data_IF_306877204550
#
_entry.id   IF_306877204550
#
_cell.length_a   1.000
_cell.length_b   1.000
_cell.length_c   1.000
_cell.angle_alpha   90.00
_cell.angle_beta   90.00
_cell.angle_gamma   90.00
#
_symmetry.space_group_name_H-M   'P 1'
#
loop_
_entity.id
_entity.type
_entity.pdbx_description
1 polymer ?
#
# COMPACT_ATOMS: atom_id res chain seq x y z
N UNK A 1 3.61 30.10 -32.81
CA UNK A 1 4.83 29.77 -31.71
C UNK A 1 3.33 28.62 -31.11
N UNK A 2 3.39 27.84 -31.25
CA UNK A 2 2.93 26.70 -30.22
C UNK A 2 3.37 26.88 -29.07
N UNK A 3 3.19 27.39 -27.77
CA UNK A 3 3.59 26.94 -26.06
C UNK A 3 3.18 25.51 -26.39
N UNK A 4 4.60 24.91 -26.27
CA UNK A 4 4.70 23.47 -25.76
C UNK A 4 4.60 23.85 -24.44
N UNK A 5 3.31 23.37 -24.17
CA UNK A 5 2.72 22.91 -22.27
C UNK A 5 3.78 21.56 -22.18
N UNK A 6 4.65 21.83 -21.40
CA UNK A 6 5.68 20.87 -20.82
C UNK A 6 4.17 20.17 -20.17
N UNK A 7 4.33 18.28 -20.14
CA UNK A 7 3.66 17.85 -19.93
C UNK A 7 3.35 17.75 -18.31
N UNK A 8 2.10 18.32 -17.63
CA UNK A 8 2.25 18.46 -16.33
C UNK A 8 2.42 16.69 -15.82
N UNK A 9 3.33 17.01 -15.14
CA UNK A 9 3.87 15.69 -14.38
C UNK A 9 2.71 14.94 -14.03
N UNK A 10 2.31 13.53 -13.92
CA UNK A 10 1.63 12.44 -13.68
C UNK A 10 1.43 12.39 -12.44
N UNK A 11 0.19 12.69 -11.95
CA UNK A 11 -0.08 12.67 -10.73
C UNK A 11 -0.57 10.70 -9.83
N UNK A 12 0.73 11.42 -8.59
CA UNK A 12 0.81 9.88 -7.91
C UNK A 12 0.20 10.03 -6.57
N UNK A 13 -0.93 9.32 -6.27
CA UNK A 13 -1.59 8.61 -5.09
C UNK A 13 -0.47 7.75 -3.84
N UNK A 14 0.16 8.59 -3.02
CA UNK A 14 0.45 7.83 -2.08
C UNK A 14 -0.27 7.62 -1.08
N UNK A 15 -0.90 6.62 -0.86
CA UNK A 15 -1.50 6.27 0.82
C UNK A 15 -0.49 5.39 1.65
N UNK A 16 -1.24 6.37 2.74
CA UNK A 16 -0.07 5.42 3.65
C UNK A 16 -1.38 5.44 4.88
N UNK A 17 -1.14 4.46 6.11
CA UNK A 17 -1.67 4.53 7.65
C UNK A 17 -1.95 5.40 8.71
N UNK A 18 -2.65 6.25 9.10
CA UNK A 18 -3.19 6.30 10.20
C UNK A 18 -3.55 5.97 11.14
N UNK A 19 -2.95 4.91 11.46
CA UNK A 19 -2.80 4.21 12.65
C UNK A 19 -1.69 4.27 13.28
N UNK A 20 -1.73 3.61 14.81
CA UNK A 20 -0.91 4.01 15.35
C UNK A 20 0.65 3.40 15.45
N UNK A 21 0.13 1.96 14.56
CA UNK A 21 1.31 0.61 14.69
C UNK A 21 2.35 1.48 13.10
N UNK A 22 1.35 2.74 13.00
CA UNK A 22 2.42 3.99 11.78
C UNK A 22 2.91 3.04 10.55
N UNK A 23 3.81 4.19 10.21
CA UNK A 23 4.34 3.64 8.78
C UNK A 23 5.98 3.25 8.69
N UNK A 24 6.70 2.55 8.16
CA UNK A 24 7.73 2.03 8.05
C UNK A 24 8.84 3.58 7.61
N UNK A 25 9.33 4.24 8.29
CA UNK A 25 10.12 5.66 7.54
C UNK A 25 11.49 4.93 6.59
N UNK A 26 11.69 4.19 6.31
CA UNK A 26 12.56 3.56 5.49
C UNK A 26 11.93 3.19 4.48
N UNK A 27 10.55 2.49 4.12
CA UNK A 27 9.90 2.55 3.24
C UNK A 27 9.52 3.53 2.77
N UNK A 28 8.86 4.18 3.04
CA UNK A 28 8.00 5.75 3.59
C UNK A 28 9.48 6.31 2.71
N UNK A 29 10.94 6.82 2.73
CA UNK A 29 11.38 7.51 2.50
C UNK A 29 11.78 7.32 1.20
N UNK A 30 12.16 5.84 0.83
CA UNK A 30 12.62 5.58 -0.69
C UNK A 30 10.87 5.54 -1.34
N UNK A 31 9.75 5.61 -1.07
CA UNK A 31 8.66 5.43 -1.74
C UNK A 31 8.55 6.78 -2.62
N UNK A 32 8.63 7.65 -1.24
CA UNK A 32 8.23 9.17 -1.49
C UNK A 32 9.80 9.97 -2.65
N UNK A 33 10.72 9.63 -2.28
CA UNK A 33 12.09 10.23 -2.97
C UNK A 33 11.96 9.84 -4.44
N UNK A 34 11.50 8.26 -4.96
CA UNK A 34 11.79 7.44 -5.98
C UNK A 34 10.67 8.48 -6.59
N UNK A 35 9.32 8.01 -6.15
CA UNK A 35 7.94 8.84 -6.74
C UNK A 35 8.10 10.43 -6.98
N UNK A 36 8.41 11.20 -5.87
CA UNK A 36 8.64 12.56 -5.96
C UNK A 36 9.60 12.81 -7.38
N UNK A 37 10.14 12.14 -7.76
CA UNK A 37 11.34 12.31 -8.87
C UNK A 37 10.30 12.43 -10.22
N UNK A 38 9.49 11.60 -10.34
CA UNK A 38 8.96 11.20 -11.28
C UNK A 38 7.15 12.05 -11.36
N UNK A 39 6.84 12.12 -10.38
CA UNK A 39 5.21 12.35 -10.04
C UNK A 39 5.27 13.64 -9.14
N UNK A 40 4.12 14.22 -9.79
CA UNK A 40 3.17 15.16 -8.61
C UNK A 40 2.55 14.15 -7.41
N UNK A 41 3.19 14.06 -6.82
CA UNK A 41 2.57 12.96 -5.47
C UNK A 41 1.96 13.69 -4.36
N UNK A 42 0.77 12.84 -4.43
CA UNK A 42 0.07 13.36 -2.99
C UNK A 42 -0.46 12.49 -2.08
N UNK A 43 -0.31 12.88 -0.48
CA UNK A 43 -0.29 11.77 0.03
C UNK A 43 -1.77 11.94 0.84
N UNK A 44 -2.16 10.46 1.26
CA UNK A 44 -3.09 10.77 1.62
C UNK A 44 -3.13 9.50 2.91
N UNK A 45 -4.16 10.01 4.07
CA UNK A 45 -4.10 8.63 5.04
C UNK A 45 -5.80 8.64 5.12
N UNK A 46 -6.37 7.40 6.17
CA UNK A 46 -7.62 7.33 6.15
C UNK A 46 -7.84 8.63 7.43
N UNK A 47 -9.05 9.47 7.52
CA UNK A 47 -9.35 10.50 8.00
C UNK A 47 -8.55 11.61 7.70
N UNK A 48 -7.34 11.86 6.99
CA UNK A 48 -6.48 12.55 6.33
C UNK A 48 -5.81 12.74 7.92
N UNK A 49 -5.52 11.83 9.12
CA UNK A 49 -4.41 11.75 10.10
C UNK A 49 -3.01 11.53 9.91
N UNK A 50 -2.26 12.57 10.82
CA UNK A 50 -1.04 12.58 10.33
C UNK A 50 -0.67 10.87 10.75
N UNK A 51 0.77 10.70 10.26
CA UNK A 51 1.36 9.21 10.02
C UNK A 51 2.50 9.49 11.11
N UNK A 52 2.53 8.57 12.11
CA UNK A 52 3.46 8.36 12.91
C UNK A 52 4.71 7.23 11.92
N UNK A 53 6.40 7.06 12.05
CA UNK A 53 7.02 6.35 12.02
C UNK A 53 7.58 5.71 12.80
N UNK A 54 7.61 4.06 12.43
CA UNK A 54 7.88 3.39 12.98
C UNK A 54 9.19 2.96 12.37
N UNK A 55 10.57 2.21 12.95
CA UNK A 55 11.92 2.17 12.41
C UNK A 55 12.57 3.22 12.04
N UNK A 56 12.70 4.16 12.78
CA UNK A 56 13.59 5.46 12.62
C UNK A 56 14.63 5.03 13.33
N UNK A 57 15.68 5.59 12.32
CA UNK A 57 17.41 4.99 12.89
C UNK A 57 17.76 6.07 12.93
N UNK A 58 19.60 6.75 13.31
CA UNK A 58 20.46 7.41 12.63
C UNK A 58 20.22 8.01 11.35
N UNK A 59 20.41 7.08 10.39
CA UNK A 59 20.66 7.45 9.27
C UNK A 59 19.10 7.99 8.88
N UNK A 60 18.04 7.76 9.12
CA UNK A 60 16.64 8.28 8.73
C UNK A 60 15.83 9.32 9.22
N UNK A 61 16.80 9.83 10.69
CA UNK A 61 15.70 10.62 11.51
C UNK A 61 15.75 12.18 10.98
N UNK A 62 16.81 12.33 10.32
CA UNK A 62 16.59 13.85 9.67
C UNK A 62 16.12 13.87 8.74
N UNK A 63 15.63 13.08 7.86
CA UNK A 63 14.49 13.25 6.71
C UNK A 63 13.12 13.20 7.50
N UNK A 64 12.99 12.00 8.24
CA UNK A 64 11.69 12.00 8.98
C UNK A 64 11.51 13.75 9.95
N UNK A 65 12.33 14.07 10.07
CA UNK A 65 11.89 15.50 10.86
C UNK A 65 11.75 16.48 9.68
N UNK A 66 12.95 16.85 8.84
CA UNK A 66 12.86 17.52 7.43
C UNK A 66 10.84 17.55 6.62
N UNK A 67 10.67 15.76 6.40
CA UNK A 67 9.67 15.49 6.12
C UNK A 67 8.24 16.18 6.93
N UNK A 68 7.98 16.70 8.06
CA UNK A 68 7.60 16.81 9.04
C UNK A 68 7.40 17.97 9.10
N UNK A 69 7.81 19.06 8.68
CA UNK A 69 7.72 20.50 8.30
C UNK A 69 7.13 20.59 7.26
N UNK A 70 6.95 19.71 6.26
CA UNK A 70 6.79 20.05 4.94
C UNK A 70 5.22 20.22 4.80
N UNK A 71 4.38 21.23 3.98
CA UNK A 71 2.71 20.94 3.65
C UNK A 71 2.34 19.77 3.68
N UNK A 72 2.98 18.72 3.03
CA UNK A 72 3.05 17.33 2.05
C UNK A 72 2.97 16.29 3.47
N UNK A 73 3.31 16.70 4.35
CA UNK A 73 3.22 16.08 5.93
C UNK A 73 1.80 16.32 6.24
N UNK A 74 1.11 17.16 5.67
CA UNK A 74 -0.55 16.93 6.26
C UNK A 74 -1.18 16.38 5.29
N UNK A 75 -1.58 15.15 5.11
CA UNK A 75 -2.15 13.95 4.31
C UNK A 75 -3.42 14.49 4.03
N UNK A 76 -3.91 13.85 2.61
CA UNK A 76 -5.15 14.43 2.23
C UNK A 76 -5.88 13.39 3.12
N UNK A 77 -7.16 13.71 3.22
CA UNK A 77 -8.54 12.74 3.72
C UNK A 77 -8.34 11.47 2.35
N UNK A 78 -8.47 10.62 2.74
CA UNK A 78 -8.49 9.70 1.63
C UNK A 78 -10.35 9.28 1.39
N UNK A 79 -10.92 9.53 1.98
CA UNK A 79 -12.37 10.06 1.69
C UNK A 79 -12.67 10.61 0.84
N UNK A 80 -11.52 12.35 0.33
CA UNK A 80 -12.11 12.99 -0.11
C UNK A 80 -11.20 12.92 -1.84
N UNK A 81 -10.24 11.79 -2.13
CA UNK A 81 -10.33 11.43 -2.73
C UNK A 81 -10.65 10.66 -4.04
N UNK A 82 -10.66 11.60 -5.10
CA UNK A 82 -10.82 10.65 -6.51
C UNK A 82 -10.19 9.98 -7.12
N UNK A 83 -10.34 8.52 -7.47
CA UNK A 83 -9.06 8.38 -7.85
C UNK A 83 -8.63 8.12 -9.29
N UNK A 84 -9.73 8.80 -10.15
CA UNK A 84 -9.40 9.13 -11.65
C UNK A 84 -8.48 10.19 -11.48
N UNK A 85 -8.26 11.04 -10.48
CA UNK A 85 -6.73 11.93 -10.61
C UNK A 85 -5.66 11.43 -10.77
N UNK A 86 -5.51 10.49 -10.43
CA UNK A 86 -4.26 9.44 -10.45
C UNK A 86 -3.89 8.71 -11.23
N UNK A 87 -2.48 8.52 -11.50
CA UNK A 87 -2.01 7.98 -12.45
C UNK A 87 -1.44 6.63 -12.19
N UNK A 88 -0.81 6.65 -11.04
CA UNK A 88 -0.40 5.59 -10.29
C UNK A 88 -0.74 5.95 -8.39
N UNK A 89 -0.66 4.31 -7.95
CA UNK A 89 -0.86 4.22 -6.29
C UNK A 89 0.23 3.65 -5.71
N UNK A 90 0.91 4.01 -4.87
CA UNK A 90 1.62 3.39 -4.28
C UNK A 90 1.63 3.56 -2.91
N UNK A 91 1.86 2.27 -2.55
CA UNK A 91 1.67 2.02 -0.90
C UNK A 91 2.73 1.57 -0.23
N UNK A 92 3.68 2.48 0.33
CA UNK A 92 5.03 1.58 1.16
C UNK A 92 3.81 0.71 2.13
N UNK A 93 5.52 0.45 3.10
CA UNK A 93 5.08 -0.69 4.25
C UNK A 93 4.59 0.18 5.20
N UNK A 94 3.27 -0.22 5.74
CA UNK A 94 2.97 0.16 6.87
C UNK A 94 2.16 -0.79 7.56
N UNK A 95 2.96 -1.13 8.65
CA UNK A 95 2.26 -1.84 9.80
C UNK A 95 0.85 -1.69 10.03
N UNK A 96 0.00 -0.67 10.35
CA UNK A 96 -1.02 0.02 10.47
C UNK A 96 -2.07 -0.41 9.30
N UNK A 97 -1.81 -0.65 8.49
CA UNK A 97 -2.05 -0.95 6.85
C UNK A 97 -3.06 -2.26 7.59
N UNK A 98 -2.91 -2.95 8.45
CA UNK A 98 -3.63 -4.01 8.87
C UNK A 98 -4.90 -3.33 9.10
N UNK A 99 -4.60 -2.62 9.83
CA UNK A 99 -5.64 -2.32 11.40
C UNK A 99 -6.80 -0.78 10.05
N UNK A 100 -6.04 -0.10 9.46
CA UNK A 100 -6.83 0.85 9.20
C UNK A 100 -7.25 0.92 7.43
N UNK A 101 -6.07 0.40 6.55
CA UNK A 101 -6.48 0.54 5.26
C UNK A 101 -6.61 -0.87 4.71
N UNK A 102 -6.94 -1.99 5.41
CA UNK A 102 -7.30 -3.98 5.11
C UNK A 102 -9.26 -3.51 5.24
N UNK A 103 -9.83 -2.67 5.96
CA UNK A 103 -11.11 -2.30 6.04
C UNK A 103 -11.80 -1.50 5.51
N UNK A 104 -10.89 -0.56 4.76
CA UNK A 104 -11.11 0.99 4.14
C UNK A 104 -12.04 1.06 3.11
N UNK A 105 -13.52 1.51 2.85
CA UNK A 105 -14.48 1.23 1.72
C UNK A 105 -13.77 2.78 0.71
N UNK A 106 -13.15 3.60 0.90
CA UNK A 106 -12.64 4.41 0.17
C UNK A 106 -11.18 3.94 -0.38
N UNK A 107 -10.47 3.26 0.17
CA UNK A 107 -9.71 2.36 -0.40
C UNK A 107 -9.73 1.85 -1.63
N UNK A 108 -10.90 0.77 -0.95
CA UNK A 108 -11.21 -0.22 -1.98
C UNK A 108 -12.33 0.42 -3.37
N UNK A 109 -12.88 1.44 -2.92
CA UNK A 109 -13.53 2.34 -4.17
C UNK A 109 -12.32 2.96 -5.32
N UNK A 110 -11.26 3.18 -4.39
CA UNK A 110 -9.98 3.73 -5.43
C UNK A 110 -9.33 2.36 -6.07
N UNK A 111 -8.99 1.10 -5.52
CA UNK A 111 -8.12 0.18 -6.16
C UNK A 111 -8.79 -0.48 -6.98
N UNK A 112 -10.48 -0.53 -7.00
CA UNK A 112 -11.10 -1.01 -8.06
C UNK A 112 -10.87 -0.12 -9.31
N UNK A 113 -11.24 1.38 -9.02
CA UNK A 113 -11.01 2.07 -10.34
C UNK A 113 -9.48 1.90 -11.20
N UNK A 114 -8.95 2.02 -10.25
CA UNK A 114 -7.17 1.41 -10.46
C UNK A 114 -7.54 0.05 -11.41
N UNK A 115 -8.14 -1.01 -11.20
CA UNK A 115 -7.96 -2.19 -11.79
C UNK A 115 -8.93 -1.95 -12.92
N UNK A 116 -10.06 -1.35 -13.15
CA UNK A 116 -11.02 -1.13 -14.44
C UNK A 116 -10.17 -0.68 -15.66
N UNK A 117 -9.33 0.57 -15.24
CA UNK A 117 -8.40 1.51 -15.73
C UNK A 117 -7.06 0.84 -16.19
N UNK A 118 -7.17 -0.18 -15.92
CA UNK A 118 -5.74 -0.81 -15.77
C UNK A 118 -4.16 -0.14 -15.30
N UNK A 119 -4.56 0.62 -14.30
CA UNK A 119 -3.59 1.74 -13.68
C UNK A 119 -2.55 1.20 -12.82
N UNK A 120 -1.40 1.64 -12.79
CA UNK A 120 -0.57 0.99 -11.98
C UNK A 120 -0.74 0.92 -10.35
N UNK A 121 -0.73 -0.48 -9.13
CA UNK A 121 -0.40 -0.19 -8.04
C UNK A 121 0.33 -0.97 -7.77
N UNK A 122 1.38 -0.39 -6.77
CA UNK A 122 2.59 -0.58 -6.09
C UNK A 122 2.36 -0.93 -4.96
N UNK A 123 2.42 -1.90 -4.34
CA UNK A 123 2.76 -2.13 -2.84
C UNK A 123 3.49 -2.83 -2.21
N UNK A 124 4.44 -1.95 -1.18
CA UNK A 124 5.39 -2.89 -0.43
C UNK A 124 5.08 -3.23 1.09
N UNK A 125 5.73 -4.89 1.64
CA UNK A 125 5.88 -4.95 2.37
C UNK A 125 4.01 -5.37 3.26
N UNK A 126 4.23 -4.54 4.17
CA UNK A 126 3.10 -4.56 5.10
C UNK A 126 1.80 -4.03 4.42
N UNK A 127 2.31 -3.01 3.43
CA UNK A 127 1.01 -2.38 2.69
C UNK A 127 0.49 -3.32 1.82
N UNK A 128 0.95 -4.24 1.45
CA UNK A 128 0.11 -5.52 0.82
C UNK A 128 -0.97 -5.57 1.78
N UNK A 129 -1.30 -5.66 2.72
CA UNK A 129 -2.45 -5.72 3.57
C UNK A 129 -3.76 -5.26 3.07
N UNK A 130 -3.06 -3.40 2.18
CA UNK A 130 -4.33 -2.62 1.91
C UNK A 130 -5.04 -3.04 0.96
N UNK A 131 -4.52 -3.66 0.21
CA UNK A 131 -5.46 -4.76 -1.12
C UNK A 131 -6.29 -5.47 -0.88
N UNK A 132 -6.23 -5.58 0.33
CA UNK A 132 -7.58 -6.73 1.06
C UNK A 132 -8.88 -6.14 0.84
N UNK A 133 -9.00 -5.45 0.93
CA UNK A 133 -10.04 -4.00 0.97
C UNK A 133 -10.97 -4.19 -0.51
N UNK A 134 -10.47 -4.58 -1.35
CA UNK A 134 -10.67 -4.38 -3.29
C UNK A 134 -11.86 -5.65 -2.94
N UNK A 135 -12.44 -6.03 -2.70
CA UNK A 135 -13.57 -6.89 -3.01
C UNK A 135 -14.78 -6.60 -4.22
N UNK A 136 -15.20 -7.87 -5.00
CA UNK A 136 -16.41 -7.21 -6.17
C UNK A 136 -17.59 -7.21 -5.42
N UNK A 137 -18.57 -7.50 -6.25
CA UNK A 137 -20.04 -7.67 -5.77
C UNK A 137 -20.56 -8.99 -5.44
N UNK A 138 -19.83 -10.09 -5.66
CA UNK A 138 -19.58 -10.97 -5.70
C UNK A 138 -18.79 -11.90 -4.50
N UNK A 139 -18.27 -11.16 -4.46
CA UNK A 139 -17.10 -10.96 -2.71
C UNK A 139 -16.40 -11.75 -3.42
N UNK A 140 -15.41 -11.83 -4.91
CA UNK A 140 -14.45 -12.04 -5.09
C UNK A 140 -13.11 -11.50 -4.67
N UNK A 141 -11.81 -11.21 -4.39
CA UNK A 141 -11.06 -10.78 -4.35
C UNK A 141 -10.68 -10.08 -5.62
N UNK A 142 -10.64 -8.72 -6.01
CA UNK A 142 -10.32 -7.80 -7.48
C UNK A 142 -8.77 -8.27 -8.40
N UNK A 143 -8.03 -8.54 -7.38
CA UNK A 143 -6.55 -9.05 -7.57
C UNK A 143 -6.83 -10.37 -7.79
N UNK A 144 -7.68 -11.01 -8.26
CA UNK A 144 -7.57 -12.29 -8.11
C UNK A 144 -6.60 -12.84 -9.25
N UNK A 145 -5.72 -13.75 -9.25
CA UNK A 145 -4.87 -14.29 -10.98
C UNK A 145 -3.46 -13.37 -10.66
N UNK A 146 -3.89 -12.05 -9.90
CA UNK A 146 -2.83 -11.58 -9.85
C UNK A 146 -1.30 -12.02 -8.65
N UNK A 147 -0.10 -12.21 -9.02
CA UNK A 147 0.91 -12.66 -8.42
C UNK A 147 1.71 -11.39 -7.29
N UNK A 148 1.70 -11.83 -6.25
CA UNK A 148 2.64 -10.75 -5.32
C UNK A 148 3.61 -11.56 -4.53
N UNK A 149 4.28 -10.62 -4.20
CA UNK A 149 5.15 -10.81 -3.22
C UNK A 149 5.00 -10.46 -1.50
N UNK A 150 5.29 -11.28 -1.02
CA UNK A 150 5.36 -11.28 0.72
C UNK A 150 6.83 -11.41 1.53
N UNK A 151 6.90 -10.39 2.01
CA UNK A 151 7.92 -10.79 3.09
C UNK A 151 7.75 -12.09 4.44
N UNK A 152 8.67 -12.69 4.39
CA UNK A 152 8.53 -14.06 5.66
C UNK A 152 8.12 -13.40 6.66
N UNK A 153 7.97 -11.96 7.34
CA UNK A 153 7.69 -11.67 8.43
C UNK A 153 6.28 -11.43 8.73
N UNK A 154 4.97 -11.66 7.64
CA UNK A 154 4.22 -11.49 7.60
C UNK A 154 2.92 -12.58 7.93
N UNK A 155 3.82 -14.03 8.96
CA UNK A 155 3.10 -15.19 9.39
C UNK A 155 2.62 -15.27 10.79
N UNK A 156 2.57 -13.74 11.36
CA UNK A 156 1.72 -13.95 12.41
C UNK A 156 0.76 -12.51 12.56
N UNK A 157 -0.19 -12.94 12.06
CA UNK A 157 -1.45 -12.55 12.27
C UNK A 157 -2.25 -11.57 11.03
N UNK A 158 -1.69 -11.48 10.05
CA UNK A 158 -2.71 -11.05 8.92
C UNK A 158 -3.45 -11.98 8.49
N UNK A 159 -4.82 -11.99 7.92
CA UNK A 159 -5.62 -13.08 7.18
C UNK A 159 -4.89 -13.11 5.87
N UNK A 160 -4.09 -13.79 5.47
CA UNK A 160 -3.83 -13.94 4.14
C UNK A 160 -4.91 -13.66 2.96
N UNK A 161 -4.50 -13.24 1.82
CA UNK A 161 -5.38 -13.23 0.77
C UNK A 161 -6.03 -14.79 0.67
N UNK A 162 -7.16 -15.17 0.43
CA UNK A 162 -7.62 -16.54 0.08
C UNK A 162 -6.45 -16.97 -1.19
N UNK A 163 -6.17 -18.04 -0.93
CA UNK A 163 -4.91 -18.88 -1.90
C UNK A 163 -5.29 -18.97 -3.26
N UNK A 164 -4.66 -18.06 -3.86
CA UNK A 164 -4.64 -18.54 -5.17
C UNK A 164 -3.60 -19.36 -5.95
N UNK A 165 -4.24 -20.21 -6.89
CA UNK A 165 -3.01 -21.63 -7.10
C UNK A 165 -2.02 -21.52 -8.12
N UNK A 166 -1.67 -20.02 -7.64
CA UNK A 166 -0.32 -19.70 -8.70
C UNK A 166 0.66 -19.01 -7.54
N UNK A 167 0.05 -18.63 -6.39
CA UNK A 167 1.30 -18.15 -5.34
C UNK A 167 2.81 -19.24 -5.62
N UNK A 168 3.52 -18.96 -6.50
CA UNK A 168 4.77 -19.89 -6.36
C UNK A 168 5.52 -18.58 -5.42
N UNK A 169 5.82 -19.75 -4.36
CA UNK A 169 7.17 -19.22 -3.00
C UNK A 169 8.07 -19.83 -3.80
N UNK A 170 9.32 -19.09 -4.56
CA UNK A 170 10.55 -19.49 -4.55
C UNK A 170 11.20 -19.74 -3.47
N UNK A 171 11.23 -21.00 -3.74
CA UNK A 171 12.65 -21.93 -2.89
C UNK A 171 12.88 -22.37 -0.82
N UNK A 172 12.98 -23.51 -0.87
CA UNK A 172 13.61 -24.11 0.34
C UNK A 172 12.97 -24.59 1.62
N UNK A 173 13.59 -25.64 1.92
CA UNK A 173 12.61 -26.24 2.83
C UNK A 173 13.58 -26.84 4.48
N UNK A 174 12.80 -27.77 5.13
CA UNK A 174 11.52 -27.58 6.24
C UNK A 174 12.29 -27.60 7.85
N UNK A 175 11.37 -26.72 8.03
CA UNK A 175 11.00 -26.73 9.57
C UNK A 175 9.62 -26.66 10.37
N UNK A 176 9.11 -28.26 10.62
CA UNK A 176 8.18 -28.41 11.38
C UNK A 176 7.44 -28.11 12.56
N UNK A 177 6.67 -28.69 13.29
CA UNK A 177 4.94 -29.12 13.09
C UNK A 177 4.23 -28.39 13.59
N UNK A 178 3.31 -27.59 13.54
CA UNK A 178 2.07 -27.55 14.67
C UNK A 178 0.94 -27.14 13.72
N UNK A 179 0.69 -26.63 12.40
CA UNK A 179 -0.43 -26.63 11.75
C UNK A 179 -1.21 -28.07 10.99
N UNK A 180 -1.62 -28.35 11.80
CA UNK A 180 -2.04 -30.26 10.98
C UNK A 180 -3.52 -30.46 11.73
N UNK A 181 -4.28 -29.43 11.21
CA UNK A 181 -5.61 -30.02 11.32
C UNK A 181 -6.77 -28.44 10.29
N UNK A 182 -7.44 -28.75 9.26
CA UNK A 182 -7.76 -29.80 8.38
C UNK A 182 -8.32 -29.68 7.51
N UNK A 183 -7.44 -30.50 6.59
CA UNK A 183 -7.85 -30.45 4.78
C UNK A 183 -7.92 -32.14 4.95
N UNK A 184 -8.36 -32.63 4.87
CA UNK A 184 -8.87 -33.79 4.77
C UNK A 184 -9.87 -34.21 3.37
N UNK A 185 -9.60 -34.11 1.99
CA UNK A 185 -10.48 -34.64 1.12
C UNK A 185 -10.76 -36.33 0.99
N UNK A 186 -12.23 -36.33 0.66
CA UNK A 186 -13.19 -37.52 -0.02
C UNK A 186 -14.33 -36.94 -0.53
#
# INVERSE_FOLDING_TARGET
MASERLPSRPACLLVASGAAEGVSAQSFLHCFTMASAAFNLQVATPGGKAMDFVGVTESNARWVQDFRLKAYASPAKLESIDGARYHALLIPSCPGALVDLANSGSLARILQHFHSESKPICAVGHGVAALCCATNEDRSWVFHGYSLTGGQGLAQGAPCPPPSPRCVSLSGPPASPTCRSSWRTS
#
